data_IF_521112261831
#
_entry.id   IF_521112261831
#
_cell.length_a   1.000
_cell.length_b   1.000
_cell.length_c   1.000
_cell.angle_alpha   90.00
_cell.angle_beta   90.00
_cell.angle_gamma   90.00
#
_symmetry.space_group_name_H-M   'P 1'
#
loop_
_entity.id
_entity.type
_entity.pdbx_description
1 polymer ?
#
# COMPACT_ATOMS: atom_id res chain seq x y z
N UNK A 1 10.00 18.30 10.82
CA UNK A 1 11.02 17.65 11.20
C UNK A 1 11.37 16.59 10.12
N UNK A 2 12.43 16.64 9.50
CA UNK A 2 13.09 14.97 8.94
C UNK A 2 13.18 14.31 9.81
N UNK A 3 12.93 12.86 9.50
CA UNK A 3 13.23 11.89 9.86
C UNK A 3 15.02 11.50 10.05
N UNK A 4 15.82 11.38 11.13
CA UNK A 4 16.65 11.20 11.19
C UNK A 4 17.04 10.10 10.88
N UNK A 5 17.11 9.41 9.48
CA UNK A 5 17.66 7.99 9.36
C UNK A 5 18.20 8.23 8.03
N UNK A 6 19.11 7.07 7.42
CA UNK A 6 19.53 7.41 6.21
C UNK A 6 18.87 6.71 5.18
N UNK A 7 17.87 6.66 4.38
CA UNK A 7 17.25 5.96 3.19
C UNK A 7 17.91 4.68 2.21
N UNK A 8 17.71 3.86 2.27
CA UNK A 8 18.74 2.55 1.75
C UNK A 8 17.95 2.00 0.71
N UNK A 9 18.39 1.67 -0.05
CA UNK A 9 17.85 0.74 -1.02
C UNK A 9 17.17 -0.42 -0.44
N UNK A 10 16.09 -1.01 -1.20
CA UNK A 10 15.20 -1.90 -0.40
C UNK A 10 15.74 -3.06 -1.05
N UNK A 11 16.76 -4.14 0.12
CA UNK A 11 17.68 -5.05 -0.25
C UNK A 11 16.79 -6.13 -1.36
N UNK A 12 15.87 -6.40 -1.59
CA UNK A 12 15.57 -7.32 -2.49
C UNK A 12 15.26 -6.89 -4.16
N UNK A 13 15.16 -5.73 -4.00
CA UNK A 13 15.60 -5.48 -5.68
C UNK A 13 16.99 -5.91 -6.26
N UNK A 14 16.23 -6.60 -7.95
CA UNK A 14 17.01 -7.12 -8.22
C UNK A 14 17.65 -5.80 -8.62
N UNK A 15 19.51 -6.33 -8.67
CA UNK A 15 21.10 -5.71 -8.84
C UNK A 15 21.42 -5.68 -10.13
N UNK A 16 22.34 -4.82 -11.07
CA UNK A 16 22.60 -3.30 -10.62
C UNK A 16 21.03 -2.72 -10.14
N UNK A 17 20.08 -1.94 -9.53
CA UNK A 17 19.69 -1.19 -9.27
C UNK A 17 19.01 -0.34 -10.46
N UNK A 18 20.26 0.30 -10.70
CA UNK A 18 20.42 1.84 -11.49
C UNK A 18 19.83 1.44 -13.41
N UNK A 19 19.58 -0.24 -13.65
CA UNK A 19 20.10 -0.56 -14.65
C UNK A 19 18.18 -1.43 -14.60
N UNK A 20 17.56 -1.86 -13.27
CA UNK A 20 16.73 -2.43 -13.30
C UNK A 20 15.24 -2.24 -12.99
N UNK A 21 15.76 -1.03 -11.89
CA UNK A 21 14.51 -0.91 -11.29
C UNK A 21 14.21 0.81 -11.66
N UNK A 22 12.76 0.90 -12.16
CA UNK A 22 12.16 2.27 -11.89
C UNK A 22 11.05 2.18 -11.04
N UNK A 23 10.83 3.29 -10.34
CA UNK A 23 9.32 3.10 -9.57
C UNK A 23 7.89 3.36 -10.22
N UNK A 24 8.12 4.52 -10.66
CA UNK A 24 7.20 4.55 -11.52
C UNK A 24 6.89 3.83 -12.91
N UNK A 25 5.53 3.27 -12.49
CA UNK A 25 5.22 2.35 -13.82
C UNK A 25 4.79 3.10 -15.51
N UNK A 26 4.09 3.94 -14.81
CA UNK A 26 3.47 4.92 -16.37
C UNK A 26 4.12 6.05 -16.82
N UNK A 27 5.28 5.54 -18.05
CA UNK A 27 5.96 6.61 -18.34
C UNK A 27 5.26 8.37 -18.76
N UNK A 28 4.97 9.47 -18.39
CA UNK A 28 4.61 10.27 -18.95
C UNK A 28 5.51 10.96 -19.75
N UNK A 29 7.14 10.94 -20.24
CA UNK A 29 7.73 11.45 -20.59
C UNK A 29 8.62 10.24 -21.56
N UNK A 30 9.12 10.11 -22.85
CA UNK A 30 10.20 9.70 -23.15
C UNK A 30 11.22 10.14 -23.91
N UNK A 31 12.46 9.82 -23.83
CA UNK A 31 13.34 10.92 -24.21
C UNK A 31 13.67 11.68 -25.70
N UNK A 32 13.06 11.22 -26.59
CA UNK A 32 12.44 11.65 -27.56
C UNK A 32 11.42 12.99 -27.94
N UNK A 33 10.32 13.16 -26.67
CA UNK A 33 9.47 14.45 -26.56
C UNK A 33 10.28 15.44 -26.47
N UNK A 34 9.86 16.34 -27.09
CA UNK A 34 9.92 17.83 -27.05
C UNK A 34 10.65 18.56 -25.32
N UNK A 35 11.10 18.67 -24.81
CA UNK A 35 11.58 19.15 -23.20
C UNK A 35 10.93 20.37 -22.75
N UNK A 36 10.41 21.06 -23.79
CA UNK A 36 9.62 21.94 -23.39
C UNK A 36 8.36 22.43 -23.88
N UNK A 37 7.13 21.18 -23.58
CA UNK A 37 6.33 21.06 -24.08
C UNK A 37 5.94 19.75 -23.45
N UNK A 38 4.80 20.21 -22.35
CA UNK A 38 4.08 18.75 -21.89
C UNK A 38 3.65 18.05 -22.76
N UNK A 39 3.92 16.11 -22.80
CA UNK A 39 3.33 15.23 -22.90
C UNK A 39 1.57 15.23 -23.11
N UNK A 40 0.81 14.47 -23.52
CA UNK A 40 -0.39 14.51 -23.56
C UNK A 40 -0.72 13.40 -21.91
N UNK A 41 0.07 12.95 -21.86
CA UNK A 41 0.23 11.94 -20.91
C UNK A 41 0.82 12.70 -19.43
N UNK A 42 1.73 13.69 -19.47
CA UNK A 42 1.95 15.00 -18.47
C UNK A 42 0.62 15.64 -18.16
N UNK A 43 0.09 15.98 -18.98
CA UNK A 43 -0.80 17.00 -18.89
C UNK A 43 -2.60 15.95 -18.31
N UNK A 44 -2.31 14.79 -18.74
CA UNK A 44 -3.55 13.67 -18.16
C UNK A 44 -3.48 14.22 -16.20
N UNK A 45 -2.50 13.70 -16.03
CA UNK A 45 -1.98 13.06 -14.59
C UNK A 45 -2.15 14.67 -14.21
N UNK A 46 -1.53 15.67 -14.52
CA UNK A 46 -1.72 17.11 -13.68
C UNK A 46 -2.89 17.05 -13.48
N UNK A 47 -3.57 16.99 -14.51
CA UNK A 47 -5.64 17.01 -14.20
C UNK A 47 -6.00 16.28 -13.32
N UNK A 48 -5.59 15.41 -12.99
CA UNK A 48 -5.89 14.14 -12.48
C UNK A 48 -5.84 14.72 -11.15
N UNK A 49 -4.44 15.05 -10.52
CA UNK A 49 -3.92 15.82 -9.55
C UNK A 49 -4.97 17.23 -9.07
N UNK A 50 -4.93 17.71 -10.39
CA UNK A 50 -5.40 19.31 -10.35
C UNK A 50 -6.98 18.96 -9.46
N UNK A 51 -7.99 18.42 -10.13
CA UNK A 51 -8.95 17.20 -9.78
C UNK A 51 -9.08 16.93 -8.29
N UNK A 52 -8.01 16.94 -7.85
CA UNK A 52 -7.92 15.93 -6.06
C UNK A 52 -8.02 17.58 -5.48
N UNK A 53 -7.65 18.63 -5.66
CA UNK A 53 -7.43 19.91 -5.14
C UNK A 53 -8.91 19.66 -4.18
N UNK A 54 -10.15 20.17 -4.45
CA UNK A 54 -11.68 20.63 -3.51
C UNK A 54 -11.57 19.75 -2.81
N UNK A 55 -11.51 17.87 -2.72
CA UNK A 55 -11.38 17.32 -1.57
C UNK A 55 -10.51 17.19 -0.41
N UNK A 56 -9.32 17.41 -1.14
CA UNK A 56 -8.22 18.05 0.01
C UNK A 56 -8.62 18.87 0.55
N UNK A 57 -8.32 19.95 -0.04
CA UNK A 57 -9.34 21.29 0.51
C UNK A 57 -10.13 21.20 1.63
N UNK A 58 -11.32 20.53 1.27
CA UNK A 58 -12.61 20.04 2.23
C UNK A 58 -11.86 19.52 3.51
N UNK A 59 -11.01 17.98 3.26
CA UNK A 59 -10.67 17.98 4.78
C UNK A 59 -9.19 19.03 5.47
N UNK A 60 -9.06 19.92 4.64
CA UNK A 60 -7.86 20.15 5.00
C UNK A 60 -8.55 21.59 6.17
N UNK A 61 -9.92 22.13 5.48
CA UNK A 61 -10.60 23.46 6.22
C UNK A 61 -11.49 23.01 7.52
N UNK A 62 -11.34 21.33 7.52
CA UNK A 62 -12.41 20.86 8.63
C UNK A 62 -11.05 20.57 9.63
N UNK A 63 -10.01 20.72 9.76
CA UNK A 63 -9.10 20.06 10.82
C UNK A 63 -8.87 20.63 11.50
N UNK A 64 -9.45 20.01 12.62
CA UNK A 64 -9.77 20.83 14.27
C UNK A 64 -8.19 21.10 14.77
N UNK A 65 -6.83 20.43 13.94
CA UNK A 65 -5.84 20.39 15.02
C UNK A 65 -5.15 22.08 14.23
N UNK A 66 -5.37 22.62 13.55
CA UNK A 66 -4.94 23.33 12.73
C UNK A 66 -5.47 24.78 13.07
N UNK A 67 -5.32 26.13 13.61
CA UNK A 67 -5.27 27.23 13.66
C UNK A 67 -5.51 28.02 12.13
N UNK A 68 -6.69 28.24 12.06
CA UNK A 68 -7.31 29.37 10.63
C UNK A 68 -6.97 28.21 9.34
N UNK A 69 -7.34 26.93 9.54
CA UNK A 69 -7.94 25.92 8.54
C UNK A 69 -8.50 26.32 7.26
N UNK A 70 -9.76 26.54 7.83
CA UNK A 70 -9.93 27.20 6.36
C UNK A 70 -9.01 28.04 5.04
N UNK A 71 -8.31 29.44 5.78
CA UNK A 71 -7.53 29.91 5.23
C UNK A 71 -6.50 29.33 5.23
N UNK A 72 -5.73 28.47 5.51
CA UNK A 72 -4.49 27.96 4.58
C UNK A 72 -4.94 27.04 4.08
N UNK A 73 -6.41 25.94 4.28
CA UNK A 73 -6.70 25.27 3.21
C UNK A 73 -7.42 25.83 1.76
N UNK A 74 -7.26 27.04 1.76
CA UNK A 74 -7.73 27.98 0.53
C UNK A 74 -6.03 28.23 0.15
N UNK A 75 -5.19 28.41 0.92
CA UNK A 75 -3.77 28.93 0.56
C UNK A 75 -3.02 27.65 -0.19
N UNK A 76 -3.56 26.45 0.70
CA UNK A 76 -3.35 25.06 0.14
C UNK A 76 -3.43 24.67 -1.54
N UNK A 77 -4.88 25.06 -1.75
CA UNK A 77 -5.77 24.74 -3.09
C UNK A 77 -5.32 26.24 -3.83
N UNK A 78 -4.57 26.70 -3.65
CA UNK A 78 -4.00 27.93 -4.45
C UNK A 78 -2.54 28.02 -5.11
N UNK A 79 -2.18 27.46 -4.01
CA UNK A 79 -0.59 27.47 -4.24
C UNK A 79 -0.22 25.56 -5.02
N UNK A 80 -1.06 25.02 -4.59
CA UNK A 80 -1.04 23.42 -4.99
C UNK A 80 -2.00 23.43 -6.85
N UNK A 81 -2.36 24.18 -6.94
CA UNK A 81 -2.84 24.49 -8.39
C UNK A 81 -2.38 25.72 -9.08
N UNK A 82 -1.73 26.46 -9.12
CA UNK A 82 -0.39 27.38 -9.70
C UNK A 82 0.73 26.04 -9.63
N UNK A 83 1.30 25.50 -9.04
CA UNK A 83 2.52 24.37 -9.43
C UNK A 83 2.15 23.41 -10.06
N UNK A 84 1.11 22.82 -10.49
CA UNK A 84 -0.03 22.06 -11.36
C UNK A 84 0.43 22.84 -12.84
N UNK A 85 -0.70 24.16 -12.80
CA UNK A 85 -0.52 25.13 -13.86
C UNK A 85 0.80 25.22 -15.03
N UNK A 86 2.12 25.44 -13.61
CA UNK A 86 3.33 26.09 -13.92
C UNK A 86 4.16 24.93 -14.59
N UNK A 87 3.41 23.33 -14.25
CA UNK A 87 3.87 22.25 -14.86
C UNK A 87 3.62 22.08 -16.28
N UNK A 88 2.37 22.61 -16.14
CA UNK A 88 1.83 22.34 -17.91
C UNK A 88 2.22 23.76 -19.16
N UNK A 89 2.99 24.30 -17.98
CA UNK A 89 3.90 25.60 -18.72
C UNK A 89 4.76 25.47 -19.30
N UNK A 90 5.82 24.85 -18.42
CA UNK A 90 6.91 24.29 -18.57
C UNK A 90 7.15 23.11 -17.64
N UNK A 91 7.29 21.92 -18.40
CA UNK A 91 7.31 20.58 -17.49
C UNK A 91 8.67 20.48 -16.60
N UNK A 92 9.91 21.37 -16.62
CA UNK A 92 11.42 21.35 -16.13
C UNK A 92 11.05 22.07 -14.60
N UNK A 93 10.29 22.71 -14.81
CA UNK A 93 9.54 23.53 -13.37
C UNK A 93 9.54 23.10 -12.06
N UNK A 94 9.53 23.75 -11.27
CA UNK A 94 9.23 22.85 -9.58
C UNK A 94 9.70 21.18 -9.60
N UNK A 95 10.91 21.32 -10.28
CA UNK A 95 12.07 19.89 -10.17
C UNK A 95 11.53 19.00 -11.27
N UNK A 96 10.39 19.00 -12.11
CA UNK A 96 10.17 17.76 -13.24
C UNK A 96 11.17 18.07 -14.35
N UNK A 97 10.86 16.77 -15.51
CA UNK A 97 9.35 16.68 -15.44
C UNK A 97 8.77 15.78 -14.78
N UNK A 98 7.04 16.15 -14.69
CA UNK A 98 6.38 15.37 -13.54
C UNK A 98 6.41 13.66 -13.48
N UNK A 99 6.33 12.83 -12.53
CA UNK A 99 5.62 11.87 -12.33
C UNK A 99 4.87 11.93 -11.49
N UNK A 100 4.09 10.54 -11.21
CA UNK A 100 2.97 10.36 -10.02
C UNK A 100 4.35 10.79 -8.49
N UNK A 101 5.21 10.39 -8.08
CA UNK A 101 6.13 10.46 -7.31
C UNK A 101 6.18 12.09 -6.81
N UNK A 102 6.46 12.52 -7.82
CA UNK A 102 6.32 14.33 -7.69
C UNK A 102 5.20 15.00 -7.63
N UNK A 103 4.47 14.69 -8.29
CA UNK A 103 3.24 15.14 -8.11
C UNK A 103 2.63 14.67 -6.78
N UNK A 104 2.56 13.59 -6.39
CA UNK A 104 2.13 13.45 -4.71
C UNK A 104 3.21 14.07 -4.20
N UNK A 105 4.25 14.42 -3.76
CA UNK A 105 5.51 15.12 -3.29
C UNK A 105 4.85 16.15 -2.37
N UNK A 106 5.08 16.71 -3.95
CA UNK A 106 4.29 18.20 -4.38
C UNK A 106 3.10 18.83 -3.27
N UNK A 107 2.49 18.23 -3.25
CA UNK A 107 0.81 18.12 -2.45
C UNK A 107 1.31 17.82 -1.04
N UNK A 108 1.66 17.18 -0.80
CA UNK A 108 2.09 16.93 0.55
C UNK A 108 3.02 18.06 0.93
N UNK A 109 3.71 18.70 0.55
CA UNK A 109 5.21 19.52 0.69
C UNK A 109 4.36 20.96 1.03
N UNK A 110 2.90 21.25 -0.01
CA UNK A 110 2.21 22.44 0.23
C UNK A 110 1.55 22.02 1.39
N UNK A 111 1.13 20.96 2.07
CA UNK A 111 0.23 20.56 3.15
C UNK A 111 0.79 21.22 4.42
N UNK A 112 2.01 20.35 4.96
CA UNK A 112 3.10 20.53 5.20
C UNK A 112 3.74 21.54 5.97
N UNK A 113 3.88 22.44 4.84
CA UNK A 113 4.51 23.65 5.20
C UNK A 113 3.52 24.92 5.45
N UNK A 114 1.89 24.23 4.94
CA UNK A 114 0.86 25.30 6.07
C UNK A 114 0.27 24.75 6.85
N UNK A 115 1.27 23.87 7.82
CA UNK A 115 1.11 23.14 9.32
C UNK A 115 0.29 22.37 9.44
N UNK A 116 -0.31 21.36 7.88
CA UNK A 116 -1.49 20.25 8.52
C UNK A 116 -0.23 19.35 8.00
N UNK A 117 -1.15 18.18 9.52
CA UNK A 117 -0.09 17.53 9.40
C UNK A 117 -0.41 16.07 9.39
N UNK A 118 -2.24 15.66 9.29
CA UNK A 118 -3.16 14.73 9.01
C UNK A 118 -3.95 15.01 8.97
N UNK A 119 -4.00 15.90 7.59
CA UNK A 119 -6.08 16.16 7.21
C UNK A 119 -7.04 15.25 7.30
N UNK A 120 -6.92 13.85 7.24
CA UNK A 120 -7.57 13.04 7.24
C UNK A 120 -7.40 12.11 8.43
N UNK A 121 -7.29 12.67 9.77
CA UNK A 121 -6.78 11.88 11.12
C UNK A 121 -8.16 11.07 11.66
N UNK A 122 -8.93 12.08 11.43
CA UNK A 122 -10.14 11.91 11.73
C UNK A 122 -10.86 10.85 11.59
N UNK A 123 -11.03 10.80 10.06
CA UNK A 123 -11.38 9.50 9.02
C UNK A 123 -11.09 8.30 9.22
N UNK A 124 -9.72 8.73 9.77
CA UNK A 124 -8.63 7.36 9.98
C UNK A 124 -9.44 6.55 10.86
N UNK A 125 -9.34 7.74 12.35
CA UNK A 125 -10.15 6.99 13.63
C UNK A 125 -11.02 6.63 13.40
N UNK A 126 -12.47 7.12 12.88
CA UNK A 126 -13.61 6.73 12.49
C UNK A 126 -13.68 5.36 11.82
N UNK A 127 -12.97 5.18 10.61
CA UNK A 127 -12.82 4.06 10.55
C UNK A 127 -12.38 2.68 10.91
N UNK A 128 -10.73 3.11 11.69
CA UNK A 128 -10.50 2.30 12.36
C UNK A 128 -11.21 1.25 13.04
N UNK A 129 -11.82 2.74 13.98
CA UNK A 129 -13.14 1.86 15.18
C UNK A 129 -13.77 1.34 14.91
N UNK A 130 -14.48 1.25 13.43
CA UNK A 130 -15.72 0.73 12.50
C UNK A 130 -15.05 -0.56 12.22
N UNK A 131 -14.01 -0.42 11.77
CA UNK A 131 -13.35 -1.98 11.56
C UNK A 131 -12.79 -2.92 12.40
N UNK A 132 -12.46 -2.24 13.50
CA UNK A 132 -11.71 -2.88 14.77
C UNK A 132 -12.96 -3.87 15.49
N UNK A 133 -14.55 -3.09 15.20
CA UNK A 133 -15.60 -4.28 15.41
C UNK A 133 -15.51 -5.17 14.75
N UNK A 134 -15.63 -5.17 13.78
CA UNK A 134 -16.10 -5.97 12.23
C UNK A 134 -15.31 -7.37 12.45
N UNK A 135 -14.14 -7.13 12.90
CA UNK A 135 -12.85 -8.39 12.43
C UNK A 135 -12.98 -9.37 13.37
N UNK A 136 -13.23 -9.64 14.28
CA UNK A 136 -13.89 -10.93 14.64
C UNK A 136 -14.77 -11.39 13.61
N UNK A 137 -15.65 -11.38 13.27
CA UNK A 137 -16.57 -11.36 12.76
C UNK A 137 -16.08 -11.93 11.18
N UNK A 138 -15.31 -11.13 10.54
CA UNK A 138 -14.80 -11.44 9.35
C UNK A 138 -13.94 -12.33 9.72
N UNK A 139 -12.75 -12.88 10.44
CA UNK A 139 -11.71 -13.33 10.62
C UNK A 139 -12.67 -15.01 11.26
N UNK A 140 -13.86 -15.28 12.04
CA UNK A 140 -14.70 -16.52 11.58
C UNK A 140 -15.12 -17.03 10.43
N UNK A 141 -15.45 -16.17 9.53
CA UNK A 141 -15.96 -16.79 8.23
C UNK A 141 -14.77 -16.92 7.60
N UNK A 142 -13.73 -16.31 7.28
CA UNK A 142 -12.89 -16.79 6.78
C UNK A 142 -11.87 -18.67 7.33
N UNK A 143 -12.15 -18.66 8.51
CA UNK A 143 -11.91 -19.73 9.29
C UNK A 143 -13.06 -21.22 8.82
N UNK A 144 -14.31 -20.95 8.90
CA UNK A 144 -15.31 -21.49 8.60
C UNK A 144 -14.82 -21.86 7.32
N UNK A 145 -14.54 -21.52 6.27
CA UNK A 145 -13.59 -22.35 5.10
C UNK A 145 -12.84 -23.32 4.64
N UNK A 146 -13.11 -24.35 5.51
CA UNK A 146 -12.38 -25.80 5.78
C UNK A 146 -11.19 -25.58 3.86
N UNK A 147 -11.66 -25.63 2.79
CA UNK A 147 -10.97 -25.81 1.52
C UNK A 147 -9.71 -24.52 1.70
N UNK A 148 -8.72 -24.90 1.62
CA UNK A 148 -7.42 -23.65 2.25
C UNK A 148 -7.15 -23.18 0.67
N UNK A 149 -7.54 -23.03 -0.53
CA UNK A 149 -7.43 -22.27 -1.57
C UNK A 149 -9.03 -21.57 -1.63
N UNK A 150 -10.04 -22.38 -1.52
CA UNK A 150 -11.41 -21.41 -1.39
C UNK A 150 -11.13 -19.86 -0.22
N UNK A 151 -10.38 -20.47 1.09
CA UNK A 151 -9.90 -20.13 1.89
C UNK A 151 -9.25 -18.44 1.35
N UNK A 152 -7.94 -18.93 0.45
CA UNK A 152 -6.92 -17.70 0.06
C UNK A 152 -7.61 -16.65 -0.86
N UNK A 153 -8.52 -17.65 -1.44
CA UNK A 153 -9.83 -16.89 -2.60
C UNK A 153 -10.50 -15.75 -2.19
N UNK A 154 -11.14 -16.46 -0.57
CA UNK A 154 -11.90 -15.19 -0.15
C UNK A 154 -10.85 -13.98 0.85
N UNK A 155 -9.94 -14.63 1.17
CA UNK A 155 -9.34 -13.68 1.80
C UNK A 155 -8.78 -12.42 0.77
N UNK A 156 -8.12 -13.02 -0.57
CA UNK A 156 -7.67 -12.17 -1.42
C UNK A 156 -8.82 -11.25 -1.79
N UNK A 157 -10.17 -11.30 -2.22
CA UNK A 157 -10.94 -10.86 -2.42
C UNK A 157 -11.64 -9.68 -0.89
N UNK A 158 -10.98 -10.30 0.00
CA UNK A 158 -11.19 -9.35 1.31
C UNK A 158 -9.94 -8.22 1.11
N UNK A 159 -8.73 -8.31 0.69
CA UNK A 159 -7.80 -7.20 0.45
C UNK A 159 -8.24 -6.35 -0.42
N UNK A 160 -8.81 -6.61 -2.06
CA UNK A 160 -9.72 -5.77 -2.66
C UNK A 160 -11.09 -4.91 -2.08
N UNK A 161 -11.52 -5.53 -1.70
CA UNK A 161 -12.97 -4.86 -0.92
C UNK A 161 -12.20 -3.80 0.00
N UNK A 162 -11.51 -4.39 0.89
CA UNK A 162 -10.92 -2.72 1.79
C UNK A 162 -10.24 -2.15 1.33
N UNK A 163 -9.65 -2.16 0.23
CA UNK A 163 -8.97 -1.46 -0.54
C UNK A 163 -9.37 -0.57 -1.51
N UNK A 164 -11.28 -0.67 -1.39
CA UNK A 164 -11.79 -0.19 -2.19
C UNK A 164 -12.29 1.28 -1.62
N UNK A 165 -12.10 1.60 0.24
CA UNK A 165 -12.11 2.62 0.53
C UNK A 165 -10.80 3.70 0.52
N UNK A 166 -11.01 4.59 -0.70
CA UNK A 166 -9.73 5.29 -0.84
C UNK A 166 -10.45 6.63 -1.22
N UNK A 167 -9.76 7.31 -0.04
CA UNK A 167 -9.97 8.95 0.16
C UNK A 167 -8.88 9.80 -0.78
N UNK A 168 -8.18 9.60 -1.78
CA UNK A 168 -7.42 9.95 -2.36
C UNK A 168 -8.17 10.24 -3.76
N UNK A 169 -9.26 9.22 -4.03
CA UNK A 169 -9.64 9.06 -5.43
C UNK A 169 -10.96 10.00 -4.98
N UNK A 170 -11.21 10.81 -5.87
CA UNK A 170 -12.41 11.59 -5.81
C UNK A 170 -13.94 11.43 -6.05
N UNK A 171 -13.96 9.72 -6.77
CA UNK A 171 -14.99 9.37 -7.16
C UNK A 171 -15.58 8.27 -5.54
N UNK A 172 -14.57 8.21 -5.19
CA UNK A 172 -14.60 6.76 -3.97
C UNK A 172 -15.60 7.60 -2.52
N UNK A 173 -15.50 8.78 -2.30
CA UNK A 173 -15.62 9.55 -1.13
C UNK A 173 -17.37 10.07 -0.92
N UNK A 174 -18.08 9.07 -1.60
CA UNK A 174 -19.54 9.69 -1.63
C UNK A 174 -20.64 8.20 -1.36
N UNK A 175 -19.81 6.88 -2.15
CA UNK A 175 -20.41 5.48 -1.23
C UNK A 175 -20.65 4.66 -0.55
N UNK A 176 -19.84 5.54 0.70
CA UNK A 176 -19.16 4.32 1.18
C UNK A 176 -20.43 5.23 2.95
N UNK A 177 -21.58 4.90 3.10
CA UNK A 177 -22.73 5.22 4.16
C UNK A 177 -22.70 4.28 5.20
N UNK A 178 -22.30 4.39 6.00
CA UNK A 178 -22.70 3.60 7.65
C UNK A 178 -23.42 2.54 8.30
N UNK A 179 -23.12 1.79 7.69
CA UNK A 179 -23.30 0.01 7.58
C UNK A 179 -22.21 -1.10 7.63
N UNK A 180 -21.79 -1.61 8.30
CA UNK A 180 -21.13 -2.80 8.31
C UNK A 180 -21.48 -3.75 7.06
N UNK A 181 -22.60 -4.31 7.18
CA UNK A 181 -23.43 -4.86 6.16
C UNK A 181 -22.45 -4.72 4.82
N UNK A 182 -21.65 -3.64 4.58
CA UNK A 182 -20.99 -2.73 3.32
C UNK A 182 -19.79 -3.76 3.15
N UNK A 183 -18.66 -4.05 4.16
CA UNK A 183 -17.53 -4.62 3.68
C UNK A 183 -18.05 -6.32 3.01
N UNK A 184 -18.40 -7.19 3.83
CA UNK A 184 -18.67 -8.22 3.13
C UNK A 184 -19.67 -8.24 1.81
N UNK A 185 -20.78 -7.45 1.70
CA UNK A 185 -21.27 -7.31 0.33
C UNK A 185 -20.08 -6.60 -0.59
N UNK A 186 -19.41 -5.92 -0.14
CA UNK A 186 -18.31 -5.35 -1.21
C UNK A 186 -17.00 -6.65 -1.68
N UNK A 187 -16.86 -7.60 -0.68
CA UNK A 187 -16.17 -8.73 -1.11
C UNK A 187 -17.09 -9.50 -2.09
N UNK A 188 -18.09 -9.70 -2.18
CA UNK A 188 -18.96 -10.37 -3.23
C UNK A 188 -19.24 -9.51 -4.81
N UNK A 189 -19.34 -7.90 -4.44
CA UNK A 189 -19.65 -7.24 -5.61
C UNK A 189 -18.58 -7.05 -6.57
N UNK A 190 -16.97 -7.75 -6.37
CA UNK A 190 -15.60 -7.48 -7.32
C UNK A 190 -16.63 -7.46 -8.16
N UNK A 191 -15.42 -7.09 -9.72
CA UNK A 191 -15.55 -6.84 -10.72
C UNK A 191 -15.47 -8.64 -10.99
N UNK A 192 -15.99 -8.90 -12.10
CA UNK A 192 -16.14 -10.89 -12.40
C UNK A 192 -14.67 -11.63 -13.03
N UNK A 193 -13.83 -12.43 -12.60
CA UNK A 193 -12.58 -12.81 -13.34
C UNK A 193 -13.12 -13.21 -14.26
N UNK A 194 -11.97 -12.89 -15.74
CA UNK A 194 -10.20 -12.71 -15.48
C UNK A 194 -10.17 -10.98 -14.88
N UNK A 195 -9.52 -10.99 -14.41
CA UNK A 195 -9.38 -9.53 -13.28
C UNK A 195 -8.41 -9.00 -14.70
N UNK A 196 -7.97 -7.83 -14.86
CA UNK A 196 -7.17 -7.03 -16.06
C UNK A 196 -5.21 -7.99 -15.77
N UNK A 197 -5.35 -8.12 -14.76
CA UNK A 197 -4.21 -8.74 -13.88
C UNK A 197 -4.30 -10.11 -13.03
N UNK A 198 -4.27 -11.05 -13.34
CA UNK A 198 -4.92 -11.84 -13.04
C UNK A 198 -4.00 -13.46 -12.34
N UNK A 199 -3.30 -13.38 -11.90
CA UNK A 199 -2.44 -14.61 -11.03
C UNK A 199 -2.54 -15.30 -10.35
N UNK A 200 -3.95 -15.35 -9.70
CA UNK A 200 -4.51 -15.68 -8.44
C UNK A 200 -4.61 -17.29 -8.43
N UNK A 201 -5.05 -18.08 -9.54
CA UNK A 201 -4.76 -19.77 -9.82
C UNK A 201 -3.52 -20.04 -9.68
N UNK A 202 -2.27 -19.19 -10.30
CA UNK A 202 -0.29 -19.67 -10.77
C UNK A 202 -0.48 -19.23 -8.44
N UNK A 203 -1.09 -18.39 -7.93
CA UNK A 203 -0.81 -18.23 -6.88
C UNK A 203 -0.97 -19.53 -5.75
N UNK A 204 -2.44 -19.78 -5.83
CA UNK A 204 -2.90 -20.70 -5.34
C UNK A 204 -2.53 -22.08 -5.59
N UNK A 205 -1.99 -22.50 -6.71
CA UNK A 205 -1.20 -23.54 -7.06
C UNK A 205 0.08 -23.34 -6.18
N UNK A 206 1.11 -22.40 -5.71
CA UNK A 206 1.92 -22.47 -5.00
C UNK A 206 1.45 -22.36 -3.62
N UNK A 207 0.65 -21.67 -3.01
CA UNK A 207 0.38 -21.41 -1.41
C UNK A 207 -0.08 -22.78 -1.42
N UNK A 208 -0.79 -23.97 -2.04
CA UNK A 208 -0.50 -24.89 -1.60
C UNK A 208 0.56 -25.87 -1.35
N UNK A 209 1.54 -25.53 -1.96
CA UNK A 209 3.13 -26.11 -2.06
C UNK A 209 4.25 -25.54 -1.11
N UNK A 210 4.33 -23.98 -1.35
CA UNK A 210 5.19 -22.97 -0.84
C UNK A 210 4.41 -23.03 0.95
N UNK A 211 5.09 -23.14 2.14
CA UNK A 211 4.45 -23.18 3.45
C UNK A 211 5.51 -21.39 4.16
N UNK A 212 6.14 -20.96 3.34
CA UNK A 212 7.29 -19.76 3.53
C UNK A 212 7.51 -20.00 5.00
N UNK A 213 7.94 -21.01 5.70
CA UNK A 213 8.18 -21.38 6.85
C UNK A 213 9.18 -20.89 7.37
N UNK A 214 8.94 -20.19 8.83
CA UNK A 214 10.37 -20.15 9.24
C UNK A 214 11.18 -21.42 10.17
N UNK A 215 12.30 -22.00 9.11
CA UNK A 215 13.17 -22.60 9.70
C UNK A 215 13.88 -22.00 11.21
N UNK A 216 13.65 -23.21 12.17
CA UNK A 216 14.41 -22.98 13.59
C UNK A 216 15.35 -23.70 13.57
N UNK A 217 16.88 -23.35 14.22
CA UNK A 217 18.14 -23.87 14.02
C UNK A 217 17.79 -24.97 15.39
N UNK A 218 17.25 -26.43 14.99
CA UNK A 218 17.94 -27.24 15.80
C UNK A 218 19.24 -27.23 16.65
N UNK A 219 19.56 -27.67 17.25
CA UNK A 219 20.51 -27.71 18.90
C UNK A 219 21.09 -29.32 18.32
N UNK A 220 22.23 -29.87 17.30
CA UNK A 220 22.71 -30.88 17.41
C UNK A 220 23.97 -30.96 17.57
N UNK A 221 24.01 -31.22 19.16
CA UNK A 221 25.59 -31.32 19.25
C UNK A 221 26.67 -30.13 19.67
N UNK A 222 27.92 -29.98 19.60
CA UNK A 222 28.79 -28.91 20.41
C UNK A 222 29.20 -28.71 19.13
N UNK A 223 29.52 -29.52 17.74
CA UNK A 223 30.44 -29.16 16.65
C UNK A 223 29.22 -28.54 15.18
N UNK A 224 28.27 -28.94 15.46
CA UNK A 224 27.25 -28.64 14.12
C UNK A 224 26.14 -27.98 14.33
N UNK A 225 26.11 -26.66 14.08
CA UNK A 225 24.84 -25.82 13.47
C UNK A 225 24.28 -26.17 11.71
N UNK A 226 22.85 -26.41 12.21
CA UNK A 226 21.61 -26.38 11.04
C UNK A 226 20.91 -24.68 10.92
N UNK A 227 21.70 -24.25 9.67
CA UNK A 227 21.04 -22.95 9.28
C UNK A 227 19.71 -22.67 9.67
N UNK A 228 18.85 -22.15 10.32
CA UNK A 228 17.84 -21.01 9.96
C UNK A 228 17.08 -20.63 9.20
N UNK A 229 16.61 -21.15 8.03
CA UNK A 229 15.83 -20.97 7.23
C UNK A 229 15.09 -19.60 7.36
N UNK A 230 15.14 -18.43 7.75
CA UNK A 230 14.21 -17.20 8.25
C UNK A 230 13.39 -17.00 7.28
N UNK A 231 12.13 -18.06 6.51
CA UNK A 231 10.55 -17.14 5.59
C UNK A 231 10.63 -15.91 6.41
N UNK A 232 10.43 -15.23 5.66
CA UNK A 232 9.55 -13.37 6.24
C UNK A 232 9.17 -13.36 5.08
N UNK A 233 7.70 -12.63 4.88
CA UNK A 233 6.49 -12.33 4.08
C UNK A 233 6.65 -10.49 4.64
N UNK A 234 6.63 -9.67 3.11
CA UNK A 234 6.74 -8.56 3.61
C UNK A 234 5.61 -7.73 2.67
N UNK A 235 4.90 -7.39 3.22
CA UNK A 235 3.89 -6.90 3.38
C UNK A 235 4.01 -5.00 3.01
N UNK A 236 3.74 -4.29 2.08
CA UNK A 236 3.98 -2.85 2.09
C UNK A 236 2.32 -2.29 2.23
N UNK A 237 1.78 -1.93 3.56
CA UNK A 237 0.28 -1.94 3.74
C UNK A 237 -0.37 -0.26 2.86
N UNK A 238 -1.36 -0.44 2.67
CA UNK A 238 -2.32 0.74 1.91
C UNK A 238 -2.82 2.04 3.09
N UNK A 239 -4.33 1.84 3.34
CA UNK A 239 -4.91 2.43 3.87
C UNK A 239 -5.55 2.45 5.49
N UNK A 240 -5.63 2.70 6.32
CA UNK A 240 -6.29 2.33 7.27
C UNK A 240 -7.91 2.22 7.10
N UNK A 241 -8.41 1.78 8.28
CA UNK A 241 -9.90 1.26 8.47
C UNK A 241 -9.98 -0.29 8.28
N UNK A 242 -10.90 -0.26 7.10
CA UNK A 242 -11.36 -1.91 6.37
C UNK A 242 -10.70 -2.53 5.54
N UNK A 243 -9.60 -1.57 4.70
CA UNK A 243 -7.85 -2.15 4.20
C UNK A 243 -6.95 -3.12 5.37
N UNK A 244 -6.71 -2.24 5.92
CA UNK A 244 -6.22 -2.99 7.09
C UNK A 244 -6.09 -3.76 7.66
N UNK A 245 -7.19 -3.12 8.67
CA UNK A 245 -8.01 -4.27 9.49
C UNK A 245 -8.47 -5.45 9.07
N UNK A 246 -9.80 -5.44 7.92
CA UNK A 246 -10.26 -6.31 7.41
C UNK A 246 -10.06 -6.99 6.52
N UNK A 247 -8.79 -6.35 5.19
CA UNK A 247 -8.00 -7.18 4.42
C UNK A 247 -7.07 -7.77 4.84
N UNK A 248 -5.76 -6.88 4.70
CA UNK A 248 -4.64 -7.17 5.15
C UNK A 248 -4.40 -7.94 6.33
N UNK A 249 -5.33 -7.82 7.97
CA UNK A 249 -4.75 -8.27 8.92
C UNK A 249 -4.99 -10.08 8.83
N UNK A 250 -6.55 -10.46 8.16
CA UNK A 250 -6.76 -11.05 8.12
C UNK A 250 -5.95 -12.29 7.30
N UNK A 251 -5.70 -11.68 6.01
CA UNK A 251 -4.50 -11.81 5.20
C UNK A 251 -3.51 -12.66 5.77
N UNK A 252 -2.42 -11.33 6.66
CA UNK A 252 -1.51 -11.66 7.78
C UNK A 252 -1.54 -13.00 8.63
N UNK A 253 -2.59 -13.23 9.41
CA UNK A 253 -2.95 -13.84 10.18
C UNK A 253 -3.19 -15.20 9.82
N UNK A 254 -3.43 -15.32 8.44
CA UNK A 254 -3.29 -17.20 7.59
C UNK A 254 -1.49 -17.27 7.72
N UNK A 255 -0.99 -16.15 7.01
CA UNK A 255 0.13 -16.52 6.74
C UNK A 255 1.34 -16.99 8.22
N UNK A 256 0.53 -16.44 9.42
CA UNK A 256 1.13 -16.18 10.58
C UNK A 256 0.74 -17.77 10.91
N UNK A 257 -0.40 -18.22 10.70
CA UNK A 257 -1.23 -19.37 11.03
C UNK A 257 -0.31 -20.63 10.35
N UNK A 258 0.25 -20.49 9.21
CA UNK A 258 0.38 -21.34 8.20
C UNK A 258 2.24 -21.33 8.68
N UNK A 259 2.98 -20.81 9.46
CA UNK A 259 4.05 -20.61 10.17
C UNK A 259 5.11 -19.81 9.69
N UNK A 260 5.01 -18.27 8.86
CA UNK A 260 5.47 -17.50 8.20
C UNK A 260 5.75 -16.90 9.05
N UNK A 261 6.93 -15.70 9.17
CA UNK A 261 6.95 -14.82 9.77
C UNK A 261 6.42 -13.31 9.09
N UNK A 262 6.00 -12.60 9.36
CA UNK A 262 4.84 -11.71 8.91
C UNK A 262 5.79 -9.99 8.98
N UNK A 263 5.98 -9.21 8.00
CA UNK A 263 6.21 -7.83 8.69
C UNK A 263 5.66 -6.77 7.94
N UNK A 264 4.62 -6.29 8.53
CA UNK A 264 3.57 -5.54 7.67
C UNK A 264 4.74 -3.33 7.82
N UNK A 265 4.90 -3.22 6.75
CA UNK A 265 5.52 -1.99 6.55
C UNK A 265 4.80 -0.63 6.32
N UNK A 266 4.62 -0.25 7.01
CA UNK A 266 3.74 1.19 6.92
C UNK A 266 4.51 2.23 7.04
N UNK A 267 3.55 3.64 6.53
CA UNK A 267 4.55 4.98 6.33
C UNK A 267 4.86 5.67 7.49
N UNK A 268 5.76 5.94 7.36
CA UNK A 268 6.27 7.51 8.57
C UNK A 268 5.26 8.01 9.01
N UNK A 269 4.78 9.22 8.04
CA UNK A 269 4.72 10.54 7.65
C UNK A 269 3.01 9.74 7.41
N UNK A 270 2.14 10.75 7.84
CA UNK A 270 0.65 10.79 7.50
C UNK A 270 0.94 11.59 5.89
N UNK A 271 -0.10 10.28 4.89
CA UNK A 271 -0.36 10.80 3.43
C UNK A 271 -1.66 9.88 3.02
N UNK A 272 -2.55 10.89 3.03
CA UNK A 272 -3.64 10.77 2.29
C UNK A 272 -4.81 9.72 3.86
N UNK A 273 -5.56 8.97 3.42
CA UNK A 273 -5.55 8.23 4.45
C UNK A 273 -5.13 6.93 4.32
N UNK A 274 -3.76 6.39 4.26
CA UNK A 274 -2.46 5.68 4.66
C UNK A 274 -2.62 5.51 5.90
N UNK A 275 -2.11 4.05 6.46
CA UNK A 275 -1.68 3.87 7.42
C UNK A 275 -0.62 3.97 8.66
N UNK A 276 0.28 4.42 9.04
CA UNK A 276 0.79 4.96 9.21
C UNK A 276 1.75 3.91 10.64
N UNK A 277 2.90 3.57 10.53
CA UNK A 277 3.85 2.78 11.71
C UNK A 277 2.80 3.15 12.75
N UNK A 278 2.82 4.38 13.57
CA UNK A 278 2.36 4.61 15.03
C UNK A 278 0.91 3.79 14.93
N UNK A 279 -0.05 4.04 14.43
CA UNK A 279 -1.03 3.85 13.98
C UNK A 279 -1.87 2.39 13.77
N UNK A 280 -0.62 1.42 13.61
CA UNK A 280 -0.99 0.45 12.66
C UNK A 280 0.05 -0.37 14.36
N UNK A 281 0.79 0.42 14.98
CA UNK A 281 1.10 -0.48 16.47
C UNK A 281 -0.03 -0.50 17.34
N UNK A 282 -0.41 1.08 17.79
CA UNK A 282 -1.83 1.05 17.91
C UNK A 282 -3.23 0.13 17.79
N UNK A 283 -3.36 0.23 16.17
CA UNK A 283 -4.02 -1.25 15.55
C UNK A 283 -3.84 -2.52 16.50
N UNK A 284 -2.60 -2.96 16.33
CA UNK A 284 -2.20 -4.37 16.59
C UNK A 284 -2.66 -4.30 17.82
N UNK A 285 -2.29 -3.23 18.86
CA UNK A 285 -2.59 -2.98 20.26
C UNK A 285 -3.64 -3.60 20.72
N UNK A 286 -4.63 -3.04 19.73
CA UNK A 286 -6.17 -2.95 20.01
C UNK A 286 -6.51 -4.42 20.17
N UNK A 287 -6.62 -4.79 18.96
CA UNK A 287 -6.88 -6.14 18.29
C UNK A 287 -6.34 -7.70 18.50
N UNK A 288 -5.11 -7.66 19.87
CA UNK A 288 -4.69 -8.53 20.22
C UNK A 288 -5.59 -8.91 21.55
N UNK A 289 -5.25 -10.22 21.97
CA UNK A 289 -6.24 -10.87 23.43
C UNK A 289 -4.46 -10.58 24.17
N UNK A 290 -4.82 -11.35 25.77
CA UNK A 290 -4.11 -11.20 26.76
C UNK A 290 -3.14 -11.73 26.74
N UNK A 291 -3.05 -12.92 25.52
CA UNK A 291 -2.14 -13.63 24.94
C UNK A 291 -1.24 -13.56 24.53
N UNK A 292 -1.49 -12.47 23.24
CA UNK A 292 -1.12 -11.49 22.27
C UNK A 292 -0.79 -12.81 21.01
N UNK A 293 -2.44 -12.44 21.26
CA UNK A 293 -3.05 -13.70 19.52
C UNK A 293 -3.82 -12.57 18.93
N UNK A 294 -4.31 -12.83 17.81
CA UNK A 294 -4.86 -12.01 16.57
C UNK A 294 -5.80 -13.77 16.43
N UNK A 295 -7.26 -14.01 17.28
CA UNK A 295 -8.55 -15.02 16.93
C UNK A 295 -7.47 -16.37 17.33
N UNK A 296 -6.88 -16.42 18.16
CA UNK A 296 -6.24 -17.33 18.21
C UNK A 296 -5.20 -18.25 17.93
N UNK A 297 -4.80 -17.26 17.23
CA UNK A 297 -3.11 -17.09 16.18
C UNK A 297 -2.05 -15.97 16.95
N UNK A 298 -0.72 -16.99 16.84
CA UNK A 298 0.06 -15.93 18.04
C UNK A 298 0.82 -15.19 16.84
N UNK A 299 0.87 -13.75 17.02
CA UNK A 299 1.34 -13.17 16.44
C UNK A 299 2.99 -12.40 16.75
N UNK A 300 3.82 -13.44 17.95
CA UNK A 300 4.77 -13.76 17.94
C UNK A 300 5.91 -13.40 17.02
N UNK A 301 5.67 -14.18 15.75
CA UNK A 301 5.90 -13.50 14.09
C UNK A 301 5.75 -12.84 13.06
N UNK A 302 5.06 -11.86 13.79
CA UNK A 302 4.60 -10.44 13.38
C UNK A 302 5.06 -9.56 13.68
N UNK A 303 5.78 -8.70 13.00
CA UNK A 303 6.51 -7.69 13.39
C UNK A 303 6.06 -6.23 12.46
N UNK A 304 5.97 -5.01 12.71
CA UNK A 304 5.43 -3.85 12.04
C UNK A 304 6.56 -2.70 11.89
N UNK A 305 7.09 -2.20 11.06
CA UNK A 305 7.96 -2.00 10.42
C UNK A 305 7.75 -0.39 9.80
N UNK A 306 8.42 0.96 10.21
CA UNK A 306 8.44 2.05 9.52
C UNK A 306 9.14 2.02 8.42
N UNK A 307 8.58 1.89 7.46
CA UNK A 307 9.03 2.30 5.96
C UNK A 307 10.01 3.34 5.80
N UNK A 308 9.58 4.49 6.01
CA UNK A 308 10.17 5.74 6.09
C UNK A 308 9.72 6.64 4.98
N UNK A 309 8.53 6.18 3.95
CA UNK A 309 8.19 6.15 3.49
C UNK A 309 6.84 7.93 4.07
N UNK A 310 6.60 8.70 3.37
CA UNK A 310 5.84 9.69 3.43
C UNK A 310 4.77 10.02 2.46
N UNK A 311 4.41 8.94 1.31
CA UNK A 311 3.86 9.37 -0.05
C UNK A 311 2.98 8.44 -0.47
N UNK A 312 1.65 8.51 -0.99
CA UNK A 312 0.51 7.41 -1.00
C UNK A 312 1.55 6.79 -2.03
N UNK A 313 2.53 6.54 -2.84
CA UNK A 313 3.41 5.83 -4.09
C UNK A 313 4.43 5.14 -2.74
N UNK A 314 5.42 4.79 -3.55
CA UNK A 314 6.75 3.95 -2.35
C UNK A 314 7.60 4.10 -3.93
N UNK A 315 9.08 4.75 -3.67
CA UNK A 315 10.02 4.10 -4.45
C UNK A 315 11.07 3.32 -3.46
N UNK A 316 11.29 2.26 -4.00
CA UNK A 316 12.26 1.53 -2.73
C UNK A 316 13.40 1.15 -3.23
N UNK A 317 13.92 2.41 -3.63
CA UNK A 317 15.47 2.55 -3.97
C UNK A 317 15.62 3.58 -2.78
N UNK A 318 14.24 3.69 -1.30
CA UNK A 318 14.61 4.86 -0.61
C UNK A 318 13.73 4.32 0.28
N UNK A 319 13.68 3.21 1.39
CA UNK A 319 13.28 3.03 2.61
C UNK A 319 14.35 3.12 4.03
N UNK A 320 13.85 2.98 5.02
CA UNK A 320 14.09 3.39 6.08
C UNK A 320 15.43 1.95 6.85
N UNK A 321 16.27 2.24 6.99
CA UNK A 321 17.52 1.09 7.63
C UNK A 321 16.49 -0.11 8.55
N UNK A 322 15.59 0.20 8.78
CA UNK A 322 14.78 -0.91 9.92
C UNK A 322 14.22 -1.37 8.87
N UNK A 323 13.22 -1.06 7.83
CA UNK A 323 12.56 -1.78 6.99
C UNK A 323 13.67 -3.00 6.09
N UNK A 324 14.81 -2.36 5.77
CA UNK A 324 15.41 -3.38 4.98
C UNK A 324 16.49 -4.12 5.61
N UNK A 325 16.57 -4.27 7.18
CA UNK A 325 17.36 -4.67 8.21
C UNK A 325 16.40 -6.31 7.76
N UNK A 326 15.11 -5.69 8.29
CA UNK A 326 13.57 -6.70 8.22
C UNK A 326 13.55 -7.38 6.96
N UNK A 327 13.71 -6.94 6.09
CA UNK A 327 13.62 -7.73 4.23
C UNK A 327 14.50 -8.24 4.12
N UNK A 328 16.16 -8.25 4.51
CA UNK A 328 17.45 -8.83 4.07
C UNK A 328 17.42 -10.08 3.59
N UNK A 329 16.17 -10.64 4.40
CA UNK A 329 16.34 -12.53 4.35
C UNK A 329 14.52 -13.14 3.84
N UNK A 330 13.56 -11.97 3.11
CA UNK A 330 12.37 -12.18 3.22
C UNK A 330 12.41 -13.10 1.77
N UNK A 331 11.62 -14.18 1.49
CA UNK A 331 11.50 -14.53 0.47
C UNK A 331 10.13 -14.23 -0.36
N UNK A 332 9.34 -13.50 0.32
CA UNK A 332 8.01 -12.95 -0.59
C UNK A 332 7.83 -11.62 -0.36
N UNK A 333 7.63 -10.85 -1.09
CA UNK A 333 7.18 -9.29 -0.94
C UNK A 333 5.89 -9.01 -1.53
N UNK A 334 5.35 -8.44 -0.83
CA UNK A 334 3.76 -8.01 -1.07
C UNK A 334 3.80 -6.77 -1.12
N UNK A 335 2.90 -6.03 -2.24
CA UNK A 335 2.64 -4.63 -2.28
C UNK A 335 1.53 -4.21 -2.41
N UNK A 336 0.39 -3.73 -2.16
CA UNK A 336 -0.48 -3.71 -1.98
C UNK A 336 -0.73 -1.96 -1.95
N UNK A 337 -2.32 -2.27 -2.30
CA UNK A 337 -2.77 -0.52 -3.21
C UNK A 337 -2.49 -0.38 -4.10
N UNK A 338 -3.36 0.66 -5.11
CA UNK A 338 -2.79 1.52 -6.60
C UNK A 338 -1.64 1.94 -6.45
N UNK A 339 -1.28 2.92 -5.43
CA UNK A 339 -0.41 4.05 -5.64
C UNK A 339 1.17 3.08 -5.28
N UNK A 340 1.21 2.01 -4.39
CA UNK A 340 2.55 1.24 -4.29
C UNK A 340 2.72 0.05 -5.33
N UNK A 341 1.49 -0.46 -5.22
CA UNK A 341 1.55 -1.38 -6.32
C UNK A 341 1.28 -1.84 -7.86
N UNK A 342 0.79 -0.18 -8.33
CA UNK A 342 0.00 -0.52 -9.78
C UNK A 342 1.11 1.12 -9.61
N UNK A 343 0.55 2.25 -9.61
CA UNK A 343 1.25 3.01 -9.87
C UNK A 343 2.64 3.34 -9.85
N UNK A 344 3.22 2.83 -8.97
CA UNK A 344 4.63 2.23 -8.67
C UNK A 344 4.78 0.84 -8.68
N UNK A 345 5.90 0.40 -9.29
CA UNK A 345 6.26 -1.18 -8.58
C UNK A 345 5.65 -2.07 -9.48
N UNK A 346 5.27 -1.86 -10.34
CA UNK A 346 3.94 -3.06 -10.95
C UNK A 346 4.96 -4.35 -11.39
N UNK A 347 5.91 -3.70 -12.26
CA UNK A 347 6.52 -4.38 -12.82
C UNK A 347 8.37 -4.27 -12.36
N UNK A 348 8.65 -4.47 -10.86
CA UNK A 348 9.60 -4.03 -10.26
C UNK A 348 9.93 -5.80 -9.92
N UNK A 349 11.42 -6.16 -10.36
CA UNK A 349 11.40 -7.12 -10.41
C UNK A 349 12.63 -7.34 -8.61
N UNK A 350 12.54 -8.68 -8.05
CA UNK A 350 12.64 -8.82 -6.93
C UNK A 350 13.29 -10.24 -6.78
N UNK A 351 14.29 -10.04 -5.72
CA UNK A 351 15.40 -11.20 -6.00
C UNK A 351 14.63 -12.50 -5.51
N UNK A 352 13.19 -12.13 -4.92
CA UNK A 352 12.81 -13.40 -4.38
C UNK A 352 11.17 -13.06 -4.80
N UNK A 353 10.16 -14.09 -4.61
CA UNK A 353 8.98 -13.84 -5.23
C UNK A 353 7.93 -12.51 -4.56
N UNK A 354 7.04 -12.25 -5.82
CA UNK A 354 6.42 -10.60 -5.04
C UNK A 354 5.04 -11.22 -5.46
N UNK A 355 4.53 -10.37 -4.65
CA UNK A 355 2.68 -9.85 -5.63
C UNK A 355 2.42 -8.59 -5.08
N UNK A 356 1.68 -7.98 -6.76
CA UNK A 356 1.28 -6.60 -7.01
C UNK A 356 -0.05 -6.59 -6.65
N UNK A 357 -0.77 -6.22 -5.82
CA UNK A 357 -2.32 -6.53 -5.63
C UNK A 357 -2.66 -5.13 -5.21
N UNK A 358 -3.51 -4.84 -5.58
CA UNK A 358 -4.61 -3.50 -5.92
C UNK A 358 -5.74 -3.50 -6.37
N UNK A 359 -6.93 -2.49 -6.37
CA UNK A 359 -8.17 -1.99 -7.14
C UNK A 359 -7.36 -0.88 -8.05
N UNK A 360 -7.85 -1.01 -9.44
CA UNK A 360 -7.89 0.21 -10.13
C UNK A 360 -9.16 1.52 -9.93
N UNK A 361 -8.42 2.55 -9.52
CA UNK A 361 -9.00 3.59 -9.11
C UNK A 361 -8.90 4.77 -9.99
N UNK A 362 -8.42 4.84 -10.59
CA UNK A 362 -8.02 6.06 -11.87
C UNK A 362 -8.27 5.50 -13.56
N UNK A 363 -9.07 6.09 -14.07
CA UNK A 363 -9.22 6.01 -15.29
C UNK A 363 -8.24 5.93 -16.38
N UNK A 364 -7.14 6.82 -15.78
CA UNK A 364 -5.79 7.27 -16.59
C UNK A 364 -5.00 5.25 -16.40
N UNK A 365 -5.14 5.23 -15.46
CA UNK A 365 -4.25 3.78 -14.97
C UNK A 365 -5.12 2.32 -15.84
N UNK A 366 -6.47 2.16 -15.45
CA UNK A 366 -7.33 1.88 -16.02
C UNK A 366 -7.04 1.25 -18.26
N UNK A 367 -6.98 2.80 -18.51
CA UNK A 367 -6.51 2.60 -19.59
C UNK A 367 -4.78 2.37 -19.95
N UNK A 368 -4.12 2.49 -19.35
CA UNK A 368 -3.00 2.07 -19.26
C UNK A 368 -2.81 0.99 -19.19
N UNK A 369 -3.46 -0.28 -18.55
CA UNK A 369 -3.76 -1.45 -18.17
C UNK A 369 -4.66 -2.02 -19.16
N UNK A 370 -5.17 -1.15 -20.25
CA UNK A 370 -6.32 -2.07 -21.29
C UNK A 370 -7.74 -2.64 -20.06
N UNK A 371 -7.53 -2.37 -19.17
CA UNK A 371 -8.95 -2.66 -17.76
C UNK A 371 -10.10 -1.90 -17.84
N UNK A 372 -10.39 -1.96 -16.48
CA UNK A 372 -11.82 -1.11 -16.50
C UNK A 372 -11.55 -0.11 -15.44
N UNK A 373 -12.33 0.50 -14.67
CA UNK A 373 -12.61 0.76 -13.45
C UNK A 373 -12.82 -0.06 -12.58
N UNK A 374 -12.35 -0.13 -10.96
CA UNK A 374 -12.25 -0.87 -10.33
C UNK A 374 -11.98 -2.15 -10.70
N UNK A 375 -11.29 -2.27 -11.81
CA UNK A 375 -10.71 -3.84 -12.03
C UNK A 375 -9.70 -4.15 -11.00
N UNK A 376 -9.59 -5.74 -10.68
CA UNK A 376 -8.86 -5.74 -9.97
C UNK A 376 -7.06 -6.42 -10.48
N UNK A 377 -5.72 -5.79 -9.78
CA UNK A 377 -4.73 -6.31 -10.03
C UNK A 377 -4.18 -7.35 -9.07
N UNK A 378 -4.10 -8.34 -9.50
CA UNK A 378 -2.96 -9.44 -9.01
C UNK A 378 -2.24 -9.97 -9.69
N UNK A 379 -0.85 -9.38 -9.91
CA UNK A 379 0.33 -9.66 -10.75
C UNK A 379 1.19 -10.55 -9.45
N UNK A 380 1.46 -11.71 -9.94
CA UNK A 380 2.44 -12.59 -9.00
C UNK A 380 3.66 -13.44 -10.06
N UNK A 381 4.51 -12.70 -9.60
CA UNK A 381 5.75 -13.15 -9.82
C UNK A 381 6.63 -14.36 -9.22
N UNK A 382 6.85 -15.44 -9.51
CA UNK A 382 7.55 -16.26 -9.26
C UNK A 382 9.72 -16.24 -9.36
N UNK A 383 10.22 -15.99 -8.34
CA UNK A 383 11.64 -16.57 -8.94
C UNK A 383 12.18 -17.88 -8.55
N UNK A 384 12.60 -18.34 -9.92
CA UNK A 384 12.84 -19.84 -10.25
C UNK A 384 14.34 -20.06 -9.07
N UNK A 385 13.94 -21.11 -8.42
CA UNK A 385 14.95 -20.75 -7.31
C UNK A 385 15.97 -21.92 -8.67
N UNK A 386 17.44 -21.22 -8.74
CA UNK A 386 18.38 -22.04 -9.46
C UNK A 386 18.79 -23.16 -8.58
#
# INVERSE_FOLDING_TARGET
>A
MESASELVEFPLLQTPIEANYRACTIPYRFPSDNPRKPTPTEISWIDLFYNSIPSFKKRAESDPSVSDAATKAEKFAQRYGDILEDLKKDPESHGGPPDCILLCRLREQVLRELGFTDIFKKVKDEENAKAISLFGDVVRLNDAIEDEGKRLENLVRGIFAGNIFDLGSAQLAEVFSKDGMSFLASCQNLVPRPWVIDDLDKFKAKWSKKSWKKASFMHIDRYNFIISYMSAVIIFVDNSGADIILGILPFARELLRRGSQVVLAANELPSINDVTYPELVEIISKLKDEEGHLMGVSISNLLIANSGNDLPVIDLTRVSQELAYLASDADFVILEGMGRGIETNLYAQFKCDSLKIGMVKHPEVAQFLGGRLYDCVFKYNEVSSL
#
